data_IF_554132980284
#
_entry.id   IF_554132980284
#
_cell.length_a   1.000
_cell.length_b   1.000
_cell.length_c   1.000
_cell.angle_alpha   90.00
_cell.angle_beta   90.00
_cell.angle_gamma   90.00
#
_symmetry.space_group_name_H-M   'P 1'
#
loop_
_entity.id
_entity.type
_entity.pdbx_description
1 polymer ?
#
# COMPACT_ATOMS: atom_id res chain seq x y z
N UNK A 1 -17.76 -18.05 19.08
CA UNK A 1 -16.01 -18.33 19.01
C UNK A 1 -15.34 -18.46 18.04
N UNK A 2 -15.24 -19.86 18.20
CA UNK A 2 -15.16 -20.78 16.42
C UNK A 2 -15.76 -20.27 15.69
N UNK A 3 -16.92 -19.38 15.27
CA UNK A 3 -17.59 -18.57 14.26
C UNK A 3 -16.56 -17.88 13.54
N UNK A 4 -16.28 -16.35 14.74
CA UNK A 4 -14.98 -15.79 14.32
C UNK A 4 -13.63 -16.21 13.57
N UNK A 5 -13.20 -17.47 14.54
CA UNK A 5 -12.14 -17.81 13.63
C UNK A 5 -12.30 -18.39 12.24
N UNK A 6 -13.52 -19.27 12.05
CA UNK A 6 -13.55 -19.35 10.58
C UNK A 6 -14.04 -18.60 10.11
N UNK A 7 -14.31 -17.48 10.07
CA UNK A 7 -15.07 -16.07 9.37
C UNK A 7 -13.91 -15.13 8.93
N UNK A 8 -12.69 -14.97 9.98
CA UNK A 8 -11.84 -14.75 8.97
C UNK A 8 -10.68 -15.83 8.87
N UNK A 9 -10.75 -17.56 8.81
CA UNK A 9 -10.17 -17.84 8.24
C UNK A 9 -10.82 -17.83 6.58
N UNK A 10 -11.90 -17.95 6.46
CA UNK A 10 -12.87 -17.76 5.37
C UNK A 10 -13.03 -16.56 4.43
N UNK A 11 -12.77 -15.53 4.96
CA UNK A 11 -12.14 -13.86 4.30
C UNK A 11 -11.43 -14.30 3.78
N UNK A 12 -9.57 -14.61 4.82
CA UNK A 12 -8.62 -14.80 3.87
C UNK A 12 -8.62 -15.87 3.25
N UNK A 13 -9.33 -17.15 3.05
CA UNK A 13 -9.61 -17.83 1.95
C UNK A 13 -10.26 -17.15 0.83
N UNK A 14 -10.97 -16.59 0.82
CA UNK A 14 -12.07 -16.25 -0.58
C UNK A 14 -11.21 -14.71 -1.53
N UNK A 15 -10.27 -14.62 -0.72
CA UNK A 15 -8.96 -13.50 -1.56
C UNK A 15 -7.96 -14.35 -2.57
N UNK A 16 -8.01 -15.83 -2.25
CA UNK A 16 -7.10 -16.68 -3.06
C UNK A 16 -7.49 -16.93 -4.49
N UNK A 17 -9.05 -17.12 -5.26
CA UNK A 17 -9.84 -17.44 -6.19
C UNK A 17 -8.87 -16.87 -7.63
N UNK A 18 -8.11 -17.34 -8.16
CA UNK A 18 -7.47 -16.85 -9.55
C UNK A 18 -8.27 -17.01 -10.97
N UNK A 19 -9.56 -16.21 -11.23
CA UNK A 19 -9.94 -16.21 -12.54
C UNK A 19 -9.24 -15.97 -13.91
N UNK A 20 -8.53 -16.73 -14.25
CA UNK A 20 -7.84 -16.57 -15.97
C UNK A 20 -7.61 -17.64 -16.19
N UNK A 21 -8.12 -18.34 -17.42
CA UNK A 21 -8.37 -19.87 -17.98
C UNK A 21 -7.05 -19.99 -19.06
N UNK A 22 -6.61 -18.61 -19.63
CA UNK A 22 -5.43 -18.51 -20.29
C UNK A 22 -4.04 -17.62 -19.31
N UNK A 23 -3.38 -18.10 -19.66
CA UNK A 23 -2.01 -17.25 -18.82
C UNK A 23 -1.95 -15.98 -19.96
N UNK A 24 -1.54 -15.08 -19.51
CA UNK A 24 -1.90 -13.50 -20.25
C UNK A 24 -0.45 -13.31 -21.12
N UNK A 25 -0.70 -13.04 -21.92
CA UNK A 25 0.68 -12.62 -22.78
C UNK A 25 1.31 -11.73 -21.93
N UNK A 26 2.85 -11.93 -22.11
CA UNK A 26 3.51 -11.12 -21.77
C UNK A 26 4.43 -10.34 -22.93
N UNK A 27 5.08 -9.09 -22.62
CA UNK A 27 6.06 -8.04 -23.90
C UNK A 27 7.72 -9.02 -23.81
N UNK A 28 7.62 -9.01 -25.09
CA UNK A 28 9.21 -9.75 -25.55
C UNK A 28 9.81 -8.62 -26.32
N UNK A 29 10.79 -8.23 -25.54
CA UNK A 29 11.42 -7.33 -26.96
C UNK A 29 10.82 -6.65 -27.25
N UNK A 30 10.03 -5.36 -26.42
CA UNK A 30 9.35 -4.05 -27.03
C UNK A 30 8.01 -4.42 -27.52
N UNK A 31 7.65 -5.83 -27.62
CA UNK A 31 6.59 -6.11 -28.68
C UNK A 31 5.54 -7.12 -27.63
N UNK A 32 4.42 -6.76 -27.91
CA UNK A 32 2.87 -7.47 -26.87
C UNK A 32 1.91 -7.92 -27.99
N UNK A 33 2.04 -8.89 -28.38
CA UNK A 33 1.12 -9.53 -29.20
C UNK A 33 -0.35 -10.11 -28.75
N UNK A 34 -1.49 -9.72 -29.06
CA UNK A 34 -2.86 -9.25 -28.19
C UNK A 34 -3.65 -10.27 -29.18
N UNK A 35 -3.10 -10.90 -30.94
CA UNK A 35 -4.04 -11.16 -31.34
C UNK A 35 -4.78 -12.60 -30.96
N UNK A 36 -4.29 -12.99 -30.28
CA UNK A 36 -5.50 -14.20 -29.59
C UNK A 36 -6.45 -13.60 -27.93
N UNK A 37 -6.28 -12.24 -28.12
CA UNK A 37 -6.62 -11.89 -26.39
C UNK A 37 -8.16 -10.97 -26.66
N UNK A 38 -8.98 -11.54 -26.69
CA UNK A 38 -10.38 -10.26 -26.10
C UNK A 38 -10.45 -10.18 -24.93
N UNK A 39 -10.40 -8.68 -25.06
CA UNK A 39 -10.68 -7.76 -23.67
C UNK A 39 -12.73 -8.22 -23.07
N UNK A 40 -13.22 -8.62 -23.94
CA UNK A 40 -14.61 -9.12 -23.09
C UNK A 40 -14.37 -10.41 -22.48
N UNK A 41 -13.90 -11.24 -22.84
CA UNK A 41 -13.13 -12.63 -22.64
C UNK A 41 -12.63 -12.48 -21.51
N UNK A 42 -11.30 -12.38 -21.85
CA UNK A 42 -10.31 -12.52 -21.47
C UNK A 42 -10.25 -11.76 -19.75
N UNK A 43 -10.75 -10.48 -19.92
CA UNK A 43 -10.63 -8.89 -19.54
C UNK A 43 -9.47 -8.18 -19.65
N UNK A 44 -9.23 -7.15 -18.42
CA UNK A 44 -7.51 -6.55 -18.76
C UNK A 44 -6.22 -6.76 -18.70
N UNK A 45 -5.57 -6.72 -19.35
CA UNK A 45 -4.23 -7.25 -19.42
C UNK A 45 -3.32 -6.83 -18.39
N UNK A 46 -2.50 -6.59 -17.90
CA UNK A 46 -1.21 -5.91 -17.33
C UNK A 46 0.11 -6.10 -18.48
N UNK A 47 0.46 -4.58 -18.42
CA UNK A 47 1.58 -4.82 -19.86
C UNK A 47 3.11 -4.69 -19.15
N UNK A 48 3.34 -6.18 -18.53
CA UNK A 48 4.52 -6.78 -17.81
C UNK A 48 5.08 -7.43 -19.05
N UNK A 49 6.57 -7.06 -19.12
CA UNK A 49 7.75 -7.61 -19.49
C UNK A 49 8.49 -6.63 -20.14
N UNK A 50 9.31 -7.05 -20.98
CA UNK A 50 10.61 -6.36 -21.36
C UNK A 50 10.42 -5.53 -22.53
N UNK A 51 10.80 -4.28 -21.98
CA UNK A 51 10.26 -3.37 -22.56
C UNK A 51 11.53 -2.51 -23.40
N UNK A 52 11.42 -1.58 -24.40
CA UNK A 52 12.52 -1.01 -24.88
C UNK A 52 13.37 0.45 -24.03
N UNK A 53 14.08 0.65 -23.87
CA UNK A 53 14.38 1.45 -22.93
C UNK A 53 15.50 2.54 -23.49
N UNK A 54 15.11 3.90 -23.24
CA UNK A 54 16.27 4.97 -24.05
C UNK A 54 16.35 5.68 -22.39
N UNK A 55 17.36 5.69 -22.13
CA UNK A 55 18.29 6.15 -21.00
C UNK A 55 18.34 7.95 -21.23
N UNK A 56 18.49 8.71 -20.18
CA UNK A 56 18.65 10.06 -20.04
C UNK A 56 18.07 10.68 -21.43
N UNK A 57 16.57 10.18 -21.80
CA UNK A 57 16.57 10.62 -23.75
C UNK A 57 14.80 10.45 -23.49
N UNK A 58 14.13 12.01 -23.35
CA UNK A 58 12.92 11.95 -23.53
C UNK A 58 12.46 12.30 -25.05
N UNK A 59 11.84 10.82 -25.82
CA UNK A 59 11.53 11.01 -27.19
C UNK A 59 10.24 11.31 -27.58
N UNK A 60 10.26 12.09 -29.04
CA UNK A 60 8.58 12.74 -29.29
C UNK A 60 8.50 12.02 -30.61
N UNK A 61 7.62 12.00 -30.91
CA UNK A 61 7.23 11.28 -32.56
C UNK A 61 8.55 12.03 -33.78
N UNK A 62 8.74 13.29 -33.58
CA UNK A 62 9.86 13.51 -34.52
C UNK A 62 11.20 13.14 -34.63
N UNK A 63 11.43 12.36 -33.42
CA UNK A 63 13.27 11.82 -33.12
C UNK A 63 12.69 9.99 -34.04
N UNK A 64 11.70 9.74 -34.25
CA UNK A 64 11.70 8.15 -34.93
C UNK A 64 11.51 8.81 -36.35
N UNK A 65 10.66 9.86 -36.68
CA UNK A 65 10.46 9.99 -38.27
C UNK A 65 11.66 10.15 -39.02
N UNK A 66 13.15 11.14 -38.67
CA UNK A 66 13.81 11.46 -39.09
C UNK A 66 15.02 10.57 -39.86
N UNK A 67 15.01 9.34 -40.06
CA UNK A 67 15.46 8.15 -40.64
C UNK A 67 16.49 7.85 -39.66
N UNK A 68 16.82 8.52 -38.58
CA UNK A 68 17.89 8.07 -37.58
C UNK A 68 16.93 7.91 -36.31
N UNK A 69 15.79 7.21 -36.58
CA UNK A 69 15.30 6.84 -35.06
C UNK A 69 16.70 6.13 -34.25
N UNK A 70 16.62 6.77 -32.63
CA UNK A 70 17.52 6.61 -31.61
C UNK A 70 17.34 5.15 -31.05
N UNK A 71 18.66 4.40 -31.14
CA UNK A 71 18.83 3.53 -30.72
C UNK A 71 18.30 2.95 -29.27
N UNK A 72 17.46 1.86 -29.31
CA UNK A 72 17.50 1.58 -27.48
C UNK A 72 18.53 0.77 -26.62
N UNK A 73 18.62 1.57 -25.33
CA UNK A 73 20.44 1.64 -24.60
C UNK A 73 19.90 0.17 -23.94
N UNK A 74 18.52 -0.72 -23.98
CA UNK A 74 18.22 -2.21 -23.52
C UNK A 74 17.03 -2.05 -23.28
N UNK A 75 16.45 -3.52 -23.20
CA UNK A 75 15.73 -4.15 -22.88
C UNK A 75 15.11 -4.11 -21.41
N UNK A 76 13.94 -3.44 -20.87
CA UNK A 76 14.18 -3.11 -19.28
C UNK A 76 12.98 -4.04 -18.63
N UNK A 77 12.86 -4.67 -17.94
CA UNK A 77 11.43 -5.54 -17.25
C UNK A 77 10.78 -4.26 -16.68
N UNK A 78 9.85 -4.29 -17.26
CA UNK A 78 8.16 -3.67 -16.78
C UNK A 78 6.84 -4.53 -15.76
N UNK A 79 6.35 -4.18 -14.90
CA UNK A 79 6.97 -2.81 -14.15
C UNK A 79 8.42 -3.37 -13.33
N UNK A 80 9.41 -2.17 -13.11
CA UNK A 80 10.87 -2.62 -11.94
C UNK A 80 11.04 -1.11 -11.99
N UNK A 81 11.49 -0.87 -10.65
CA UNK A 81 12.41 -0.05 -10.79
C UNK A 81 14.07 0.42 -11.68
N UNK A 82 14.02 1.11 -12.31
CA UNK A 82 15.21 0.72 -12.93
C UNK A 82 16.71 1.45 -12.12
N UNK A 83 16.50 1.38 -11.09
CA UNK A 83 17.88 1.27 -9.89
C UNK A 83 18.75 0.12 -10.64
N UNK A 84 19.88 0.15 -10.31
CA UNK A 84 20.76 -0.74 -10.54
C UNK A 84 20.90 -1.52 -11.85
N UNK A 85 20.11 -0.64 -12.77
CA UNK A 85 20.16 -1.88 -14.55
C UNK A 85 21.26 -0.81 -15.19
N UNK A 86 22.13 -2.07 -15.28
CA UNK A 86 23.04 -1.55 -16.43
C UNK A 86 23.29 -1.63 -17.82
N UNK A 87 23.44 0.03 -17.86
CA UNK A 87 23.53 0.50 -19.65
C UNK A 87 24.70 0.91 -19.58
N UNK A 88 24.85 0.19 -21.21
CA UNK A 88 26.47 0.35 -21.69
C UNK A 88 27.50 0.45 -20.37
N UNK A 89 27.73 -1.06 -19.66
CA UNK A 89 28.20 -1.13 -19.01
C UNK A 89 28.27 -0.81 -17.49
N UNK A 90 27.53 0.57 -16.98
CA UNK A 90 27.32 1.25 -15.72
C UNK A 90 26.02 0.98 -15.63
N UNK A 91 25.90 0.53 -13.68
CA UNK A 91 24.79 0.35 -12.98
C UNK A 91 24.03 2.06 -12.82
N UNK A 92 22.85 2.27 -13.15
CA UNK A 92 22.43 3.37 -13.29
C UNK A 92 21.81 4.02 -11.98
N UNK A 93 21.46 4.94 -11.07
CA UNK A 93 20.92 5.63 -10.03
C UNK A 93 19.61 5.39 -10.44
N UNK A 94 18.60 5.58 -9.44
CA UNK A 94 17.17 5.61 -9.62
C UNK A 94 17.14 7.18 -9.98
N UNK A 95 17.81 8.29 -9.97
CA UNK A 95 17.65 9.59 -10.19
C UNK A 95 18.08 9.63 -12.09
N UNK A 96 16.82 10.14 -12.80
CA UNK A 96 17.35 10.70 -13.89
C UNK A 96 16.09 10.56 -14.99
N UNK A 97 16.54 10.95 -16.28
CA UNK A 97 14.91 10.66 -16.86
C UNK A 97 15.00 9.30 -18.15
N UNK A 98 14.04 8.58 -18.76
CA UNK A 98 13.79 7.93 -19.81
C UNK A 98 12.21 8.00 -20.43
N UNK A 99 13.17 7.30 -21.96
CA UNK A 99 11.70 6.97 -22.24
C UNK A 99 11.46 5.26 -22.30
N UNK A 100 10.56 4.62 -22.19
CA UNK A 100 9.91 3.75 -22.39
C UNK A 100 9.60 3.54 -24.07
N UNK A 101 9.26 2.28 -24.65
CA UNK A 101 8.69 1.95 -25.85
C UNK A 101 8.17 0.67 -25.65
N UNK A 102 6.42 0.54 -26.26
CA UNK A 102 6.36 -0.78 -26.60
C UNK A 102 5.02 -0.62 -27.41
N UNK A 103 5.47 -1.29 -28.55
CA UNK A 103 4.56 -2.11 -29.76
C UNK A 103 3.53 -2.62 -29.74
N UNK A 104 2.05 -2.40 -29.76
CA UNK A 104 1.28 -2.98 -29.34
C UNK A 104 0.24 -3.77 -30.21
N UNK A 105 0.18 -4.88 -31.10
CA UNK A 105 -0.79 -5.55 -31.68
C UNK A 105 -2.01 -6.08 -31.10
N UNK A 106 -3.06 -5.48 -31.70
CA UNK A 106 -4.27 -5.85 -31.14
C UNK A 106 -5.16 -7.08 -31.84
N UNK A 107 -6.10 -7.97 -31.30
CA UNK A 107 -6.87 -8.65 -32.17
C UNK A 107 -7.84 -8.78 -33.13
N UNK A 108 -8.38 -7.27 -33.28
CA UNK A 108 -9.14 -6.11 -33.93
C UNK A 108 -9.22 -5.05 -34.13
N UNK A 109 -9.68 -4.03 -34.67
CA UNK A 109 -9.42 -2.57 -34.75
C UNK A 109 -10.48 -2.10 -33.07
N UNK A 110 -9.96 -1.73 -32.00
CA UNK A 110 -10.64 -1.36 -30.79
C UNK A 110 -10.84 0.10 -31.44
N UNK A 111 -12.00 0.92 -31.05
CA UNK A 111 -12.66 2.33 -31.17
C UNK A 111 -11.79 2.77 -30.05
N UNK A 112 -12.22 2.57 -28.58
CA UNK A 112 -11.41 2.89 -27.46
C UNK A 112 -10.83 2.34 -26.91
N UNK A 113 -9.59 2.44 -26.39
CA UNK A 113 -9.25 1.64 -24.66
C UNK A 113 -9.12 2.32 -23.76
N UNK A 114 -8.64 1.97 -23.10
CA UNK A 114 -7.97 2.83 -21.35
C UNK A 114 -6.70 1.95 -20.94
N UNK A 115 -6.01 3.08 -20.40
CA UNK A 115 -4.91 2.58 -19.74
C UNK A 115 -5.11 3.17 -18.33
N UNK A 116 -4.96 2.19 -17.62
CA UNK A 116 -4.47 2.19 -15.85
C UNK A 116 -2.71 2.44 -15.46
N UNK A 117 -2.66 3.51 -14.52
CA UNK A 117 -1.23 3.61 -14.54
C UNK A 117 -1.50 3.69 -13.15
N UNK A 118 -0.85 3.08 -11.94
CA UNK A 118 -1.05 3.78 -10.37
C UNK A 118 -0.30 4.84 -10.15
N UNK A 119 1.34 4.41 -10.59
CA UNK A 119 2.42 5.59 -10.27
C UNK A 119 3.38 4.98 -10.78
N UNK A 120 3.94 5.90 -11.09
CA UNK A 120 5.84 5.64 -11.60
C UNK A 120 6.43 7.37 -10.75
N UNK A 121 7.44 6.84 -10.71
CA UNK A 121 8.36 7.73 -10.16
C UNK A 121 9.05 8.72 -10.57
N UNK A 122 8.93 10.06 -10.82
CA UNK A 122 7.86 10.58 -9.93
C UNK A 122 7.24 11.78 -10.60
N UNK A 123 7.51 12.13 -11.63
CA UNK A 123 7.00 12.95 -12.78
C UNK A 123 7.06 11.97 -14.00
N UNK A 124 5.55 12.01 -15.44
CA UNK A 124 5.61 10.91 -16.08
C UNK A 124 4.27 11.57 -17.10
N UNK A 125 5.23 11.03 -18.48
CA UNK A 125 3.99 11.27 -19.97
C UNK A 125 3.56 10.21 -20.33
N UNK A 126 3.00 9.63 -20.66
CA UNK A 126 2.49 8.68 -21.68
C UNK A 126 1.50 9.28 -22.86
N UNK A 127 1.91 8.20 -24.27
CA UNK A 127 1.53 8.95 -25.49
C UNK A 127 1.36 7.42 -26.20
N UNK A 128 -0.06 7.78 -26.81
CA UNK A 128 -0.15 6.75 -27.56
C UNK A 128 -0.59 7.25 -29.10
N UNK A 129 0.30 6.16 -30.39
CA UNK A 129 1.17 6.69 -31.21
C UNK A 129 1.36 8.08 -31.63
N UNK A 130 2.19 8.39 -30.05
CA UNK A 130 3.02 9.76 -30.03
C UNK A 130 1.90 10.98 -29.52
N UNK A 131 1.16 10.90 -29.34
CA UNK A 131 -0.19 11.76 -29.13
C UNK A 131 -0.35 11.87 -27.31
N UNK A 132 -0.19 12.94 -26.66
CA UNK A 132 -0.43 12.98 -25.21
C UNK A 132 -1.44 12.18 -24.86
N UNK A 133 -1.49 11.23 -23.99
CA UNK A 133 -3.10 10.87 -23.47
C UNK A 133 -2.86 10.68 -21.86
N UNK A 134 -2.09 11.09 -21.13
CA UNK A 134 -2.03 11.22 -19.56
C UNK A 134 -0.59 11.88 -19.46
N UNK A 135 -0.41 12.74 -18.42
CA UNK A 135 0.87 13.21 -17.33
C UNK A 135 0.31 13.05 -16.34
N UNK A 136 1.93 13.39 -15.18
CA UNK A 136 1.58 13.27 -13.61
C UNK A 136 3.23 14.28 -14.12
N UNK A 137 2.67 15.45 -13.04
CA UNK A 137 3.97 16.33 -13.11
C UNK A 137 4.86 17.14 -14.04
N UNK A 138 5.38 17.56 -13.85
CA UNK A 138 6.48 18.25 -15.46
C UNK A 138 7.49 17.23 -15.81
N UNK A 139 7.60 16.70 -16.38
CA UNK A 139 8.72 15.29 -17.19
C UNK A 139 9.85 16.51 -17.44
N UNK A 140 11.27 16.00 -16.98
CA UNK A 140 12.55 16.84 -17.61
C UNK A 140 13.68 15.74 -17.38
N UNK A 141 14.50 16.01 -18.05
CA UNK A 141 16.04 15.59 -17.32
C UNK A 141 16.73 16.68 -16.70
N UNK A 142 16.15 17.71 -17.16
CA UNK A 142 16.66 18.83 -16.19
C UNK A 142 15.83 18.59 -15.00
N UNK A 143 17.14 18.41 -13.56
CA UNK A 143 16.55 18.26 -12.30
C UNK A 143 15.53 19.73 -11.33
N UNK A 144 15.90 21.27 -11.96
CA UNK A 144 15.34 22.19 -11.72
C UNK A 144 13.81 22.04 -12.10
N UNK A 145 13.40 21.78 -13.47
CA UNK A 145 12.48 22.23 -14.08
C UNK A 145 11.52 21.06 -14.29
N UNK A 146 12.11 19.61 -13.29
CA UNK A 146 11.60 18.13 -13.07
C UNK A 146 10.33 18.55 -11.64
N UNK A 147 8.76 18.45 -11.87
CA UNK A 147 8.33 18.43 -10.60
C UNK A 147 7.72 16.87 -10.71
N UNK A 148 7.52 16.95 -9.23
CA UNK A 148 6.96 15.54 -9.03
C UNK A 148 5.29 15.93 -8.79
N UNK A 149 4.42 14.52 -9.25
CA UNK A 149 2.90 14.40 -8.60
C UNK A 149 2.49 13.21 -8.41
N UNK A 150 2.08 13.17 -7.32
CA UNK A 150 1.58 11.74 -7.31
C UNK A 150 0.25 11.03 -7.72
N UNK A 151 0.08 10.87 -8.86
CA UNK A 151 -1.32 10.58 -9.21
C UNK A 151 -1.34 9.31 -10.36
N UNK A 152 -2.58 8.56 -9.46
CA UNK A 152 -2.93 7.44 -10.41
C UNK A 152 -4.13 7.70 -11.35
N UNK A 153 -3.54 7.38 -12.63
CA UNK A 153 -4.19 7.87 -13.98
C UNK A 153 -4.95 6.71 -14.26
N UNK A 154 -6.20 7.33 -15.00
CA UNK A 154 -6.88 6.54 -16.25
C UNK A 154 -7.04 7.11 -18.01
N UNK A 155 -6.56 7.17 -18.53
CA UNK A 155 -6.22 7.74 -20.08
C UNK A 155 -7.51 6.73 -20.89
N UNK A 156 -8.27 7.37 -21.49
CA UNK A 156 -9.00 7.11 -22.97
C UNK A 156 -8.79 7.25 -23.78
N UNK A 157 -8.40 7.01 -24.51
CA UNK A 157 -7.74 7.01 -26.02
C UNK A 157 -8.22 5.95 -27.04
N UNK A 158 -8.26 6.92 -28.29
CA UNK A 158 -8.97 6.25 -29.54
C UNK A 158 -7.20 5.81 -30.42
N UNK A 159 -7.20 4.18 -30.74
CA UNK A 159 -6.62 3.58 -32.07
C UNK A 159 -7.39 3.56 -33.19
N UNK A 160 -6.56 4.00 -34.75
CA UNK A 160 -7.64 3.73 -35.78
C UNK A 160 -7.13 2.69 -36.11
N UNK A 161 -5.76 1.98 -35.61
CA UNK A 161 -5.27 0.76 -36.41
C UNK A 161 -5.17 -0.12 -35.31
N UNK A 162 -5.23 -2.08 -35.84
CA UNK A 162 -4.80 -2.89 -35.45
C UNK A 162 -3.76 -2.62 -34.35
N UNK A 163 -2.88 -2.04 -34.43
CA UNK A 163 -1.21 -1.89 -34.06
C UNK A 163 -0.86 -0.25 -33.75
N UNK A 164 -0.49 -0.44 -32.21
CA UNK A 164 0.18 1.17 -31.90
C UNK A 164 1.64 1.14 -31.38
N UNK A 165 2.09 2.37 -30.81
CA UNK A 165 3.05 2.28 -30.45
C UNK A 165 2.66 3.04 -28.51
N UNK A 166 3.15 2.97 -27.63
CA UNK A 166 2.62 3.57 -26.71
C UNK A 166 4.00 3.87 -25.98
N UNK A 167 4.37 4.91 -25.61
CA UNK A 167 5.37 5.58 -24.95
C UNK A 167 5.08 5.86 -23.88
N UNK A 168 6.26 5.88 -22.66
CA UNK A 168 5.94 6.25 -21.18
C UNK A 168 7.37 6.68 -21.19
N UNK A 169 7.04 8.33 -20.90
CA UNK A 169 8.68 9.32 -20.48
C UNK A 169 8.23 9.39 -19.00
N UNK A 170 9.50 9.02 -18.27
CA UNK A 170 9.66 9.15 -17.20
C UNK A 170 10.82 9.92 -16.31
N UNK A 171 10.60 10.68 -15.48
CA UNK A 171 11.88 11.25 -15.09
C UNK A 171 11.58 11.34 -13.54
N UNK A 172 12.88 10.99 -12.60
CA UNK A 172 13.14 11.23 -10.86
C UNK A 172 13.92 11.99 -10.68
N UNK A 173 13.99 12.86 -10.03
CA UNK A 173 14.93 13.46 -9.30
C UNK A 173 14.54 13.81 -7.63
N UNK A 174 12.86 12.99 -7.31
CA UNK A 174 12.79 13.35 -5.71
C UNK A 174 12.69 11.89 -5.42
N UNK A 175 12.43 10.73 -5.88
CA UNK A 175 12.64 9.52 -5.01
C UNK A 175 13.77 8.53 -5.34
N UNK A 176 13.95 8.10 -4.42
CA UNK A 176 15.24 7.31 -4.40
C UNK A 176 15.14 6.15 -5.46
N UNK A 177 14.17 5.62 -5.76
CA UNK A 177 13.50 4.60 -6.63
C UNK A 177 12.96 5.58 -7.81
N UNK A 178 13.35 5.21 -9.11
CA UNK A 178 13.05 5.80 -10.62
C UNK A 178 12.46 4.49 -11.28
N UNK A 179 11.88 5.17 -12.44
CA UNK A 179 11.16 4.58 -13.13
C UNK A 179 9.74 4.03 -13.20
N UNK A 180 9.29 2.88 -13.83
CA UNK A 180 7.74 2.34 -13.97
C UNK A 180 7.71 1.00 -12.93
N UNK A 181 7.45 1.83 -11.89
CA UNK A 181 7.63 0.16 -10.80
C UNK A 181 6.41 -0.16 -10.24
N UNK A 182 5.47 0.57 -11.14
CA UNK A 182 4.18 0.05 -10.84
C UNK A 182 3.65 -0.89 -12.52
N UNK A 183 2.26 -1.91 -12.24
CA UNK A 183 1.67 -2.41 -13.55
C UNK A 183 0.87 -1.28 -14.19
N UNK A 184 1.21 -1.33 -15.36
CA UNK A 184 0.24 -0.72 -16.34
C UNK A 184 -1.12 -1.38 -16.78
N UNK A 185 -2.38 -1.29 -16.72
CA UNK A 185 -3.37 -2.09 -16.88
C UNK A 185 -3.97 -1.33 -18.70
N UNK A 186 -4.19 -2.58 -19.52
CA UNK A 186 -4.61 -2.23 -20.92
C UNK A 186 -6.23 -3.01 -21.07
N UNK A 187 -7.09 -2.01 -21.49
CA UNK A 187 -8.30 -2.83 -21.40
C UNK A 187 -9.14 -2.28 -22.21
N UNK A 188 -10.58 -2.46 -22.86
CA UNK A 188 -12.03 -1.58 -22.75
C UNK A 188 -12.29 -0.51 -22.35
N UNK A 189 -12.53 0.39 -22.32
CA UNK A 189 -12.82 1.89 -21.55
C UNK A 189 -13.94 1.35 -20.27
N UNK A 190 -14.73 0.51 -20.48
CA UNK A 190 -15.73 -0.04 -19.92
C UNK A 190 -14.75 -0.81 -18.68
N UNK A 191 -14.09 -2.13 -18.93
CA UNK A 191 -13.52 -3.08 -18.05
C UNK A 191 -12.55 -2.29 -17.10
N UNK A 192 -11.65 -1.05 -17.68
CA UNK A 192 -10.52 -0.09 -16.61
C UNK A 192 -11.06 0.31 -15.81
N UNK A 193 -12.76 1.09 -16.48
CA UNK A 193 -13.67 1.89 -15.09
C UNK A 193 -13.75 1.17 -14.31
N UNK A 194 -14.51 0.17 -14.64
CA UNK A 194 -15.20 -0.79 -13.56
C UNK A 194 -14.27 -1.43 -12.64
N UNK A 195 -13.03 -1.77 -13.43
CA UNK A 195 -12.02 -1.90 -12.16
C UNK A 195 -11.66 -1.04 -11.55
N UNK A 196 -11.01 0.11 -11.45
CA UNK A 196 -10.90 1.35 -11.16
C UNK A 196 -11.71 1.54 -9.77
N UNK A 197 -13.24 1.68 -10.37
CA UNK A 197 -14.23 1.88 -9.36
C UNK A 197 -14.34 0.35 -8.41
N UNK A 198 -14.35 -0.90 -8.50
CA UNK A 198 -14.35 -1.52 -7.71
C UNK A 198 -12.67 -1.42 -6.68
N UNK A 199 -11.92 -1.13 -7.28
CA UNK A 199 -10.35 -0.63 -6.83
C UNK A 199 -10.86 -0.02 -5.50
N UNK A 200 -11.49 1.54 -5.84
CA UNK A 200 -11.88 2.62 -4.80
C UNK A 200 -12.82 2.15 -3.77
N UNK A 201 -14.27 1.34 -4.36
CA UNK A 201 -14.89 1.23 -3.33
C UNK A 201 -14.09 -0.07 -2.31
N UNK A 202 -13.90 -1.07 -2.93
CA UNK A 202 -12.80 -1.86 -1.43
C UNK A 202 -11.67 -0.89 -0.50
N UNK A 203 -11.30 0.14 -1.19
CA UNK A 203 -10.54 0.97 -0.41
C UNK A 203 -11.15 1.58 0.90
N UNK A 204 -12.23 2.35 0.00
CA UNK A 204 -13.01 2.93 0.73
C UNK A 204 -13.88 2.85 1.94
N UNK A 205 -14.31 1.20 1.89
CA UNK A 205 -14.95 0.42 2.45
C UNK A 205 -14.01 0.25 3.93
N UNK A 206 -13.07 -0.10 3.41
CA UNK A 206 -11.50 -0.35 4.47
C UNK A 206 -11.52 0.97 5.24
N UNK A 207 -11.06 1.96 4.48
CA UNK A 207 -11.10 2.78 5.12
C UNK A 207 -12.07 3.36 6.16
N UNK A 208 -13.72 3.49 5.77
CA UNK A 208 -14.60 3.63 6.34
C UNK A 208 -14.40 3.17 7.61
N UNK A 209 -14.32 2.12 7.32
CA UNK A 209 -14.74 0.60 8.61
C UNK A 209 -13.57 1.68 9.51
N UNK A 210 -12.39 1.86 8.95
CA UNK A 210 -11.19 1.73 10.25
C UNK A 210 -11.40 3.52 10.62
N UNK A 211 -12.56 4.27 10.22
CA UNK A 211 -12.63 5.81 10.48
C UNK A 211 -13.73 5.45 11.73
N UNK A 212 -14.63 4.61 11.43
CA UNK A 212 -15.70 4.39 12.22
C UNK A 212 -15.24 4.12 13.52
N UNK A 213 -14.12 3.25 13.50
CA UNK A 213 -13.43 2.68 14.86
C UNK A 213 -12.53 3.00 15.80
N UNK A 214 -11.98 4.07 14.83
CA UNK A 214 -11.15 5.55 15.07
C UNK A 214 -12.37 6.41 16.18
N UNK A 215 -12.96 6.86 15.21
CA UNK A 215 -14.23 7.62 16.33
C UNK A 215 -14.77 7.37 17.21
N UNK A 216 -14.67 5.90 17.39
CA UNK A 216 -15.57 5.12 18.25
C UNK A 216 -14.84 5.17 19.65
N UNK A 217 -13.45 4.83 19.61
CA UNK A 217 -12.54 5.12 20.65
C UNK A 217 -12.16 6.26 21.13
N UNK A 218 -12.33 7.15 20.06
CA UNK A 218 -12.35 8.25 20.94
C UNK A 218 -13.07 8.94 21.82
N UNK A 219 -14.52 8.46 21.23
CA UNK A 219 -15.74 9.40 21.64
C UNK A 219 -15.29 8.42 22.95
N UNK A 220 -15.10 7.27 23.08
CA UNK A 220 -15.64 6.49 24.69
C UNK A 220 -14.22 6.86 25.77
N UNK A 221 -13.14 7.39 24.84
CA UNK A 221 -12.01 7.58 25.92
C UNK A 221 -12.13 9.19 26.02
N UNK A 222 -12.96 10.22 25.56
CA UNK A 222 -13.52 11.17 25.90
C UNK A 222 -14.12 10.68 27.08
N UNK A 223 -15.48 9.82 27.31
CA UNK A 223 -16.25 9.41 28.37
C UNK A 223 -15.41 8.57 29.57
N UNK A 224 -14.15 8.08 28.93
CA UNK A 224 -13.70 7.31 30.23
C UNK A 224 -11.90 7.44 30.60
N UNK A 225 -11.87 9.19 30.56
CA UNK A 225 -10.90 9.60 30.16
C UNK A 225 -9.45 8.99 31.14
N UNK A 226 -9.82 8.25 32.74
CA UNK A 226 -8.68 7.53 33.48
C UNK A 226 -8.29 6.15 32.36
N UNK A 227 -9.20 5.52 31.47
CA UNK A 227 -8.44 4.16 30.96
C UNK A 227 -7.81 4.74 29.92
N UNK A 228 -6.02 4.69 29.71
CA UNK A 228 -5.80 5.18 28.89
C UNK A 228 -4.97 3.90 27.76
N UNK A 229 -5.63 3.22 27.96
CA UNK A 229 -5.39 1.77 26.54
C UNK A 229 -6.45 2.30 25.37
N UNK A 230 -7.77 3.21 25.96
CA UNK A 230 -8.56 3.47 24.68
C UNK A 230 -7.82 4.20 23.58
N UNK A 231 -7.22 5.93 24.75
CA UNK A 231 -6.41 6.79 23.85
C UNK A 231 -5.50 6.21 22.97
N UNK A 232 -4.61 4.91 23.60
CA UNK A 232 -3.71 4.58 22.52
C UNK A 232 -4.04 3.59 21.28
N UNK A 233 -5.16 2.22 21.43
CA UNK A 233 -5.93 2.75 20.93
C UNK A 233 -6.34 2.90 19.27
N UNK A 234 -6.90 4.43 20.21
CA UNK A 234 -7.54 5.53 19.25
C UNK A 234 -6.66 5.74 18.39
N UNK A 235 -4.97 6.36 18.75
CA UNK A 235 -4.08 7.04 17.71
C UNK A 235 -3.57 5.36 16.97
N UNK A 236 -3.92 4.31 17.45
CA UNK A 236 -3.36 3.24 16.64
C UNK A 236 -4.20 3.47 15.21
N UNK A 237 -5.66 3.46 15.59
CA UNK A 237 -6.94 3.10 14.47
C UNK A 237 -6.38 4.56 13.99
N UNK A 238 -6.18 5.85 14.14
CA UNK A 238 -5.80 6.81 13.63
C UNK A 238 -4.97 6.66 12.63
N UNK A 239 -3.90 6.84 13.11
CA UNK A 239 -2.88 6.13 12.37
C UNK A 239 -3.08 5.57 11.01
N UNK A 240 -3.81 3.98 10.99
CA UNK A 240 -3.41 3.07 9.99
C UNK A 240 -5.25 3.81 9.61
N UNK A 241 -5.65 4.45 9.71
CA UNK A 241 -6.75 5.17 9.08
C UNK A 241 -6.28 6.53 8.03
N UNK A 242 -5.27 7.28 8.71
CA UNK A 242 -4.37 8.28 7.57
C UNK A 242 -3.88 7.57 6.57
N UNK A 243 -3.25 6.45 7.14
CA UNK A 243 -2.02 5.43 6.41
C UNK A 243 -2.96 5.18 5.31
N UNK A 244 -3.57 4.47 5.49
CA UNK A 244 -4.89 3.88 4.27
C UNK A 244 -5.40 4.99 2.98
N UNK A 245 -5.14 6.33 3.55
CA UNK A 245 -5.45 7.16 2.88
C UNK A 245 -4.23 7.92 1.77
N UNK A 246 -3.23 7.68 1.61
CA UNK A 246 -2.15 7.65 1.05
C UNK A 246 -1.83 6.73 0.57
N UNK A 247 -2.08 5.74 0.65
CA UNK A 247 -2.11 3.80 -0.26
C UNK A 247 -2.83 3.27 -1.37
N UNK A 248 -2.43 2.56 -2.14
CA UNK A 248 -3.19 1.44 -2.83
C UNK A 248 -3.84 3.18 -4.44
N UNK A 249 -4.92 3.17 -4.29
CA UNK A 249 -5.58 4.43 -5.46
C UNK A 249 -5.38 5.80 -4.38
N UNK A 250 -4.66 6.21 -3.89
CA UNK A 250 -4.42 7.22 -3.08
C UNK A 250 -5.51 8.12 -2.85
N UNK A 251 -6.98 7.82 -2.30
CA UNK A 251 -7.81 8.35 -1.76
C UNK A 251 -7.80 10.20 -1.71
N UNK A 252 -6.55 10.12 -0.51
CA UNK A 252 -6.39 12.12 -0.43
C UNK A 252 -6.16 12.84 -1.08
N UNK A 253 -5.44 12.02 -2.16
CA UNK A 253 -5.42 12.94 -3.68
C UNK A 253 -6.62 13.40 -4.33
N UNK A 254 -7.54 12.72 -4.46
CA UNK A 254 -9.04 12.93 -4.59
C UNK A 254 -9.44 14.14 -4.30
N UNK A 255 -9.23 14.18 -2.66
CA UNK A 255 -10.00 15.07 -1.96
C UNK A 255 -9.39 16.23 -1.46
N UNK A 256 -7.66 16.09 -1.82
CA UNK A 256 -6.63 17.25 -1.49
C UNK A 256 -5.93 17.06 -3.02
N UNK A 257 -6.49 17.18 -4.16
CA UNK A 257 -5.55 17.67 -5.39
C UNK A 257 -3.88 18.21 -5.16
N UNK A 258 -3.83 19.09 -4.95
CA UNK A 258 -2.96 20.17 -4.43
C UNK A 258 -1.85 20.04 -3.31
N UNK A 259 -1.88 18.40 -2.60
CA UNK A 259 -1.56 18.28 -1.56
C UNK A 259 -0.05 18.14 -2.15
N UNK A 260 0.84 18.61 -1.51
CA UNK A 260 2.47 18.52 -1.92
C UNK A 260 3.14 17.22 -2.16
N UNK A 261 3.36 16.86 -2.52
CA UNK A 261 4.29 15.16 -2.98
C UNK A 261 5.47 14.69 -1.98
N UNK A 262 6.25 16.28 -1.50
CA UNK A 262 6.83 15.90 -0.80
C UNK A 262 6.08 15.54 1.07
N UNK A 263 4.84 15.97 1.52
CA UNK A 263 4.25 16.21 2.68
C UNK A 263 3.68 15.03 2.32
N UNK A 264 3.12 14.65 1.38
CA UNK A 264 2.74 12.76 1.01
C UNK A 264 3.19 11.97 1.32
N UNK A 265 4.40 11.81 0.42
CA UNK A 265 5.54 11.07 1.21
C UNK A 265 6.08 10.97 2.62
N UNK A 266 6.28 12.04 3.50
CA UNK A 266 6.33 11.95 4.19
C UNK A 266 5.12 11.93 5.48
N UNK A 267 3.99 12.35 5.25
CA UNK A 267 3.06 11.45 6.21
C UNK A 267 2.60 10.12 6.22
N UNK A 268 2.58 10.01 4.66
CA UNK A 268 3.07 8.03 4.63
C UNK A 268 3.75 6.94 5.17
N UNK A 269 5.03 7.25 5.47
CA UNK A 269 6.07 6.89 6.15
C UNK A 269 6.29 7.28 7.61
N UNK A 270 5.30 8.45 8.40
CA UNK A 270 5.44 8.86 9.56
C UNK A 270 4.42 8.04 10.27
N UNK A 271 3.04 7.73 9.20
CA UNK A 271 1.80 7.39 9.76
C UNK A 271 2.12 5.82 10.21
N UNK A 272 3.01 4.86 9.26
CA UNK A 272 2.68 3.53 9.13
C UNK A 272 4.39 3.53 10.45
N UNK A 273 4.80 4.28 10.98
CA UNK A 273 5.74 4.31 11.55
C UNK A 273 5.29 5.12 13.50
N UNK A 274 4.11 5.50 13.23
CA UNK A 274 3.02 5.64 14.39
C UNK A 274 2.55 4.43 14.78
N UNK A 275 2.10 3.46 13.77
CA UNK A 275 1.32 2.08 14.29
C UNK A 275 2.18 1.64 15.36
N UNK A 276 3.37 0.99 15.47
CA UNK A 276 4.27 0.48 16.39
C UNK A 276 4.21 1.30 17.40
N UNK A 277 4.70 2.99 17.58
CA UNK A 277 4.45 3.88 18.84
C UNK A 277 2.99 3.02 19.74
N UNK A 278 2.00 3.34 18.56
CA UNK A 278 0.51 3.60 19.60
C UNK A 278 -0.02 2.07 20.35
N UNK A 279 0.43 0.81 18.90
CA UNK A 279 0.48 -0.49 19.22
C UNK A 279 1.45 -0.65 20.76
N UNK A 280 2.47 -0.16 20.99
CA UNK A 280 3.69 -0.68 22.42
C UNK A 280 2.86 0.31 23.83
N UNK A 281 2.35 1.49 23.31
CA UNK A 281 1.42 2.37 24.02
C UNK A 281 0.35 1.57 24.70
N UNK A 282 -0.74 1.14 23.72
CA UNK A 282 -1.75 -0.05 24.02
C UNK A 282 -1.32 -1.48 24.86
N UNK A 283 -0.12 -1.95 24.53
CA UNK A 283 0.45 -2.99 25.30
C UNK A 283 1.30 -2.67 26.33
N UNK A 284 2.02 -1.90 26.56
CA UNK A 284 2.58 -1.44 28.08
C UNK A 284 1.46 -0.74 29.31
N UNK A 285 -0.10 -0.74 28.33
CA UNK A 285 -1.29 -0.56 29.57
C UNK A 285 -1.88 -1.61 29.36
N UNK A 286 -2.26 -2.29 28.52
CA UNK A 286 -3.22 -3.92 28.87
C UNK A 286 -2.19 -5.01 29.58
N UNK A 287 -1.06 -5.63 28.96
CA UNK A 287 0.37 -6.29 29.66
C UNK A 287 1.23 -5.41 30.73
N UNK A 288 0.67 -4.45 31.33
CA UNK A 288 1.88 -3.60 32.29
C UNK A 288 2.61 -4.36 33.30
N UNK A 289 2.01 -5.36 33.63
CA UNK A 289 3.29 -6.36 34.45
C UNK A 289 4.24 -6.93 33.99
N UNK A 290 3.88 -7.62 32.26
CA UNK A 290 4.49 -8.19 31.46
C UNK A 290 5.19 -7.30 30.41
N UNK A 291 5.11 -6.08 30.44
CA UNK A 291 5.63 -5.22 29.33
C UNK A 291 6.79 -4.54 29.62
N UNK A 292 8.35 -4.95 28.95
CA UNK A 292 9.40 -4.84 29.94
C UNK A 292 9.90 -2.95 29.00
N UNK A 293 10.10 -2.05 30.30
CA UNK A 293 10.06 -0.74 30.17
C UNK A 293 11.25 -0.21 29.09
N UNK A 294 12.47 -1.33 29.20
CA UNK A 294 13.60 -1.13 28.61
C UNK A 294 13.27 -1.10 27.04
N UNK A 295 12.26 -1.97 26.56
CA UNK A 295 11.94 -2.58 25.50
C UNK A 295 10.77 -1.44 24.71
N UNK A 296 9.78 -0.95 25.77
CA UNK A 296 9.29 0.26 25.02
C UNK A 296 9.89 1.50 25.15
N UNK A 297 10.93 2.13 25.67
CA UNK A 297 12.00 3.04 25.14
C UNK A 297 13.32 2.60 24.00
N UNK A 298 13.04 1.41 23.52
CA UNK A 298 14.01 0.85 22.32
C UNK A 298 12.95 1.23 21.40
N UNK A 299 11.74 0.87 21.63
CA UNK A 299 11.02 1.09 20.54
C UNK A 299 10.46 2.49 20.02
N UNK A 300 10.50 3.40 21.50
CA UNK A 300 10.08 4.78 21.02
C UNK A 300 11.42 5.71 20.77
N UNK A 301 12.49 5.25 20.82
CA UNK A 301 13.84 5.56 20.20
C UNK A 301 14.09 5.06 19.00
N UNK A 302 13.46 4.47 18.60
CA UNK A 302 13.93 3.86 17.06
C UNK A 302 12.85 4.59 16.08
N UNK A 303 11.65 4.58 17.03
CA UNK A 303 10.60 5.31 15.64
C UNK A 303 10.88 6.86 15.96
N UNK A 304 11.11 7.70 16.98
CA UNK A 304 12.11 8.88 16.70
C UNK A 304 13.00 9.20 15.97
N UNK A 305 13.61 8.43 16.11
CA UNK A 305 15.37 8.24 15.20
C UNK A 305 14.95 8.31 13.94
N UNK A 306 13.98 7.42 13.41
CA UNK A 306 13.54 7.33 11.93
C UNK A 306 12.56 8.51 11.64
N UNK A 307 11.39 9.26 12.47
CA UNK A 307 10.72 10.25 12.35
C UNK A 307 11.87 11.39 11.69
N UNK A 308 12.93 11.79 12.72
CA UNK A 308 14.11 12.81 12.64
C UNK A 308 14.47 12.51 11.28
N UNK A 309 15.14 11.37 11.08
CA UNK A 309 15.39 11.24 9.49
C UNK A 309 14.57 11.34 8.54
N UNK A 310 13.70 10.80 8.43
CA UNK A 310 11.92 11.44 7.88
C UNK A 310 11.69 13.17 7.56
N UNK A 311 11.63 13.68 8.51
CA UNK A 311 11.53 15.31 8.59
C UNK A 311 12.78 15.67 8.29
N UNK A 312 13.77 15.66 8.34
CA UNK A 312 14.62 16.62 8.41
C UNK A 312 15.63 16.20 6.64
N UNK A 313 15.02 14.87 6.29
CA UNK A 313 16.15 14.45 5.00
C UNK A 313 15.04 15.10 4.16
N UNK A 314 15.73 15.16 2.98
CA UNK A 314 14.76 15.07 1.25
C UNK A 314 14.54 13.56 1.21
N UNK A 315 13.34 13.40 0.65
CA UNK A 315 12.82 12.41 0.23
C UNK A 315 13.50 11.19 -0.60
N UNK A 316 14.21 11.58 -1.51
CA UNK A 316 15.24 10.85 -2.00
C UNK A 316 15.95 10.31 -1.14
N UNK A 317 16.77 11.25 -0.16
CA UNK A 317 17.64 10.70 1.02
C UNK A 317 16.77 9.33 2.07
N UNK A 318 16.01 10.16 2.96
CA UNK A 318 14.82 8.94 3.81
C UNK A 318 14.12 7.64 2.65
N UNK A 319 13.95 7.49 1.33
CA UNK A 319 13.27 6.80 0.28
C UNK A 319 14.52 5.85 0.65
N UNK A 320 15.30 6.12 -0.02
CA UNK A 320 16.71 4.75 0.06
C UNK A 320 17.06 4.13 1.22
N UNK A 321 16.63 4.38 2.15
CA UNK A 321 16.39 3.84 4.00
C UNK A 321 15.26 2.54 3.64
N UNK A 322 13.95 2.44 2.60
CA UNK A 322 12.86 1.88 2.60
C UNK A 322 13.03 0.52 3.11
N UNK A 323 13.72 -0.13 2.36
CA UNK A 323 14.27 -1.79 2.87
C UNK A 323 14.38 -2.04 4.32
N UNK A 324 15.30 -0.97 4.92
CA UNK A 324 15.70 -1.13 5.82
C UNK A 324 14.36 -0.90 7.00
N UNK A 325 14.07 0.33 6.75
CA UNK A 325 12.54 0.64 7.43
C UNK A 325 11.56 -0.08 7.07
N UNK A 326 11.65 -1.38 5.99
CA UNK A 326 10.51 -2.53 5.96
C UNK A 326 10.85 -3.38 6.29
N UNK A 327 12.20 -3.79 7.34
CA UNK A 327 12.69 -4.73 7.70
C UNK A 327 12.39 -4.73 9.49
N UNK A 328 13.03 -3.04 10.11
CA UNK A 328 12.56 -2.82 11.28
C UNK A 328 11.58 -2.66 11.54
N UNK A 329 10.37 -2.55 11.08
CA UNK A 329 8.94 -2.79 11.00
C UNK A 329 8.02 -4.16 11.41
N UNK A 330 9.28 -5.03 10.52
CA UNK A 330 8.91 -6.51 10.60
C UNK A 330 9.78 -6.91 12.18
N UNK A 331 10.90 -6.41 12.65
CA UNK A 331 11.59 -6.69 13.92
C UNK A 331 10.96 -6.30 15.01
N UNK A 332 10.66 -4.56 14.70
CA UNK A 332 9.21 -4.24 15.62
C UNK A 332 8.05 -5.35 16.18
N UNK A 333 7.41 -5.55 14.77
CA UNK A 333 6.34 -6.08 15.08
C UNK A 333 6.36 -8.11 15.41
N UNK A 334 7.75 -8.54 15.62
CA UNK A 334 7.64 -9.73 16.23
C UNK A 334 8.66 -9.36 17.27
N UNK A 335 8.84 -8.30 17.77
CA UNK A 335 9.21 -8.11 19.12
C UNK A 335 7.91 -8.00 19.81
N UNK A 336 7.03 -7.09 19.52
CA UNK A 336 5.36 -7.31 20.18
C UNK A 336 4.68 -8.75 19.74
N UNK A 337 5.12 -9.62 19.33
CA UNK A 337 4.46 -10.84 19.45
C UNK A 337 5.36 -11.45 20.17
N UNK A 338 6.51 -11.67 20.82
CA UNK A 338 7.13 -12.14 21.56
C UNK A 338 6.63 -12.13 23.03
N UNK A 339 6.35 -10.28 23.35
CA UNK A 339 6.35 -10.06 24.47
C UNK A 339 4.27 -10.31 24.80
N UNK A 340 3.46 -10.55 23.30
CA UNK A 340 2.49 -11.29 23.65
C UNK A 340 2.20 -12.23 24.13
N UNK A 341 3.33 -13.03 23.45
CA UNK A 341 3.28 -14.62 23.79
C UNK A 341 4.04 -15.29 25.20
N UNK A 342 5.16 -13.82 25.35
CA UNK A 342 5.58 -14.58 26.99
C UNK A 342 4.17 -13.69 28.44
N UNK A 343 3.60 -12.76 27.54
CA UNK A 343 2.13 -12.69 28.45
C UNK A 343 0.92 -13.61 28.61
N UNK A 344 1.22 -14.62 27.60
CA UNK A 344 0.08 -15.66 27.37
C UNK A 344 0.63 -16.83 28.62
N UNK A 345 2.00 -17.07 28.25
CA UNK A 345 2.52 -18.38 29.12
C UNK A 345 1.88 -18.10 30.47
N UNK A 346 1.93 -16.54 31.32
CA UNK A 346 1.36 -15.97 32.50
C UNK A 346 0.30 -16.65 32.88
N UNK A 347 -0.79 -16.88 32.35
CA UNK A 347 -2.15 -17.57 31.80
C UNK A 347 -3.04 -16.44 32.09
N UNK A 348 -2.97 -15.17 30.71
CA UNK A 348 -3.99 -14.18 30.46
C UNK A 348 -4.58 -15.01 29.70
N UNK A 349 -5.98 -15.31 29.45
CA UNK A 349 -6.47 -16.20 28.70
C UNK A 349 -7.13 -15.30 27.38
N UNK A 350 -7.18 -14.07 27.81
CA UNK A 350 -7.65 -12.84 26.55
C UNK A 350 -6.21 -12.27 25.71
N UNK A 351 -5.16 -13.21 26.34
CA UNK A 351 -4.09 -12.71 25.29
C UNK A 351 -3.66 -13.44 23.95
N UNK A 352 -4.71 -14.53 23.49
CA UNK A 352 -4.57 -15.49 22.53
C UNK A 352 -4.62 -14.92 21.76
N UNK A 353 -6.10 -14.37 21.34
CA UNK A 353 -6.84 -13.38 20.76
C UNK A 353 -5.83 -12.58 20.17
N UNK A 354 -5.28 -11.50 21.04
CA UNK A 354 -4.18 -10.63 20.76
C UNK A 354 -2.93 -10.80 20.11
N UNK A 355 -2.56 -12.10 20.71
CA UNK A 355 -1.15 -12.61 19.71
C UNK A 355 -1.67 -13.30 18.13
N UNK A 356 -2.81 -14.04 18.37
CA UNK A 356 -3.39 -14.13 16.83
C UNK A 356 -3.47 -13.22 15.57
N UNK A 357 -4.64 -11.73 16.46
CA UNK A 357 -4.14 -11.29 15.58
C UNK A 357 -2.41 -10.21 15.11
N UNK A 358 -1.92 -10.39 15.81
CA UNK A 358 -0.63 -9.50 15.36
C UNK A 358 0.07 -10.55 14.71
N UNK A 359 0.17 -11.54 14.98
CA UNK A 359 0.34 -12.81 14.08
C UNK A 359 -0.05 -12.00 12.36
N UNK A 360 -1.52 -12.70 12.42
CA UNK A 360 -1.90 -12.31 10.91
C UNK A 360 -1.34 -11.25 10.16
N UNK A 361 -1.46 -9.76 11.16
CA UNK A 361 -0.81 -8.72 10.57
C UNK A 361 1.00 -8.72 10.28
N UNK A 362 1.76 -9.24 10.96
CA UNK A 362 3.26 -9.80 10.66
C UNK A 362 3.13 -10.56 9.55
N UNK A 363 2.09 -11.65 9.33
CA UNK A 363 2.30 -12.43 8.03
C UNK A 363 1.87 -11.55 6.89
N UNK A 364 1.14 -10.89 6.78
CA UNK A 364 0.34 -9.51 6.01
C UNK A 364 1.35 -8.74 5.48
N UNK A 365 1.99 -8.06 6.59
CA UNK A 365 2.68 -7.31 6.53
C UNK A 365 3.98 -7.96 5.49
N UNK A 366 4.85 -8.78 5.56
CA UNK A 366 5.70 -10.02 5.11
C UNK A 366 5.12 -10.36 4.30
N UNK A 367 3.77 -10.38 3.51
CA UNK A 367 3.34 -11.03 2.25
C UNK A 367 3.83 -9.52 1.92
N UNK A 368 3.72 -8.43 1.96
CA UNK A 368 3.02 -7.19 1.46
C UNK A 368 4.46 -6.71 0.67
N UNK A 369 5.46 -7.04 1.80
CA UNK A 369 6.72 -6.38 1.45
C UNK A 369 7.77 -7.81 0.43
N UNK A 370 7.15 -8.90 0.58
CA UNK A 370 7.94 -9.51 -0.65
C UNK A 370 7.26 -9.52 -1.65
N UNK A 371 6.09 -8.74 -1.99
CA UNK A 371 5.54 -8.94 -3.04
C UNK A 371 6.20 -7.47 -3.23
N UNK A 372 6.03 -6.51 -3.09
CA UNK A 372 7.01 -5.76 -3.30
C UNK A 372 7.84 -5.61 -4.19
N UNK A 373 8.87 -6.20 -3.09
CA UNK A 373 10.40 -7.19 -3.72
C UNK A 373 10.40 -7.98 -5.04
N UNK A 374 9.20 -8.00 -5.27
CA UNK A 374 8.59 -9.06 -6.76
C UNK A 374 8.97 -10.22 -6.20
N UNK A 375 9.45 -11.11 -5.45
CA UNK A 375 9.92 -12.23 -4.90
C UNK A 375 8.63 -13.38 -4.49
N UNK A 376 7.46 -12.52 -4.38
CA UNK A 376 6.03 -13.11 -4.18
C UNK A 376 5.15 -12.55 -5.32
N UNK A 377 4.53 -13.69 -6.21
CA UNK A 377 3.28 -13.16 -6.94
C UNK A 377 2.19 -13.42 -6.41
N UNK A 378 1.60 -12.72 -4.97
CA UNK A 378 0.07 -12.64 -4.41
C UNK A 378 0.31 -11.31 -4.50
N UNK A 379 -1.03 -10.85 -3.78
CA UNK A 379 -1.62 -9.64 -3.38
C UNK A 379 -1.42 -9.22 -2.19
N UNK A 380 -1.52 -7.46 -1.93
CA UNK A 380 -1.41 -6.80 -0.93
C UNK A 380 -2.35 -7.15 0.06
N UNK A 381 -2.07 -7.53 1.09
CA UNK A 381 -3.03 -8.34 2.55
C UNK A 381 -2.83 -7.39 3.85
N UNK A 382 -2.02 -6.06 3.79
CA UNK A 382 -2.07 -5.80 5.18
C UNK A 382 -3.15 -4.83 5.24
N UNK A 383 -3.76 -4.59 4.43
CA UNK A 383 -5.12 -3.32 4.89
C UNK A 383 -6.32 -4.20 5.41
N UNK A 384 -6.35 -5.70 4.89
CA UNK A 384 -7.75 -6.29 5.63
C UNK A 384 -6.84 -6.72 6.65
N UNK A 385 -5.81 -7.34 6.71
CA UNK A 385 -5.18 -7.78 8.41
C UNK A 385 -5.25 -6.42 9.50
N UNK A 386 -5.09 -5.39 8.81
CA UNK A 386 -5.26 -4.33 9.97
C UNK A 386 -6.34 -4.29 10.80
N UNK A 387 -7.64 -4.52 9.93
CA UNK A 387 -8.95 -4.31 9.47
C UNK A 387 -9.64 -5.47 10.60
N UNK A 388 -9.34 -6.45 10.02
CA UNK A 388 -9.71 -7.78 10.95
C UNK A 388 -8.99 -7.55 12.55
N UNK A 389 -7.54 -7.10 12.79
CA UNK A 389 -6.94 -6.99 13.71
C UNK A 389 -7.94 -6.07 14.92
N UNK A 390 -8.47 -4.78 14.34
CA UNK A 390 -8.81 -3.96 15.17
C UNK A 390 -10.30 -4.32 15.14
N UNK A 391 -10.64 -4.77 14.65
CA UNK A 391 -12.38 -5.50 14.73
C UNK A 391 -12.17 -6.95 16.13
N UNK A 392 -10.81 -7.79 15.92
CA UNK A 392 -11.10 -8.56 17.18
C UNK A 392 -10.54 -7.74 18.22
N UNK A 393 -9.98 -6.67 18.31
CA UNK A 393 -9.16 -5.82 19.23
C UNK A 393 -9.98 -4.62 20.18
N UNK A 394 -11.46 -4.06 19.12
CA UNK A 394 -12.57 -3.53 19.94
C UNK A 394 -13.16 -4.63 20.60
N UNK A 395 -13.75 -5.91 19.79
CA UNK A 395 -14.15 -6.32 20.52
C UNK A 395 -14.09 -7.37 21.59
N UNK A 396 -12.72 -7.46 21.66
CA UNK A 396 -11.84 -7.79 23.46
C UNK A 396 -11.92 -6.81 24.50
N UNK A 397 -11.64 -5.59 24.24
CA UNK A 397 -11.89 -4.54 25.25
C UNK A 397 -13.91 -4.24 25.38
N UNK A 398 -14.41 -4.65 24.69
CA UNK A 398 -15.78 -4.87 24.66
C UNK A 398 -16.47 -5.70 25.96
N UNK A 399 -15.60 -6.90 25.53
CA UNK A 399 -15.56 -8.18 26.39
C UNK A 399 -15.16 -8.09 27.68
N UNK A 400 -14.06 -6.97 27.92
CA UNK A 400 -13.70 -7.17 29.43
C UNK A 400 -14.46 -6.05 29.82
N UNK A 401 -14.83 -5.01 29.43
CA UNK A 401 -15.82 -4.03 29.85
C UNK A 401 -17.00 -4.91 30.96
N UNK A 402 -18.18 -6.04 29.23
CA UNK A 402 -19.21 -6.62 29.68
C UNK A 402 -18.72 -7.60 31.41
N UNK A 403 -17.58 -8.20 30.73
CA UNK A 403 -17.08 -8.81 32.19
C UNK A 403 -17.09 -7.71 33.43
N UNK A 404 -16.30 -6.88 33.57
CA UNK A 404 -16.32 -6.35 34.72
C UNK A 404 -17.63 -5.56 35.40
N UNK A 405 -18.21 -5.26 33.95
CA UNK A 405 -20.16 -4.97 34.78
C UNK A 405 -20.37 -5.80 35.18
N UNK A 406 -20.85 -7.20 34.54
CA UNK A 406 -21.47 -8.35 35.05
C UNK A 406 -20.96 -8.64 36.94
N UNK A 407 -19.59 -8.57 36.87
CA UNK A 407 -19.15 -8.74 38.47
C UNK A 407 -19.58 -7.95 39.23
N UNK A 408 -19.38 -6.36 39.23
CA UNK A 408 -19.94 -5.04 39.86
C UNK A 408 -21.53 -5.64 40.45
N UNK A 409 -22.45 -5.86 38.88
CA UNK A 409 -23.65 -6.20 39.05
C UNK A 409 -24.10 -7.60 40.41
N UNK A 410 -22.80 -8.50 39.94
CA UNK A 410 -23.31 -9.24 40.90
C UNK A 410 -22.70 -9.57 42.37
N UNK A 411 -22.23 -8.53 42.58
CA UNK A 411 -21.44 -7.93 43.88
C UNK A 411 -22.76 -7.33 44.00
N UNK A 412 -23.09 -6.44 43.63
CA UNK A 412 -24.41 -5.83 43.75
C UNK A 412 -25.38 -6.38 44.66
N UNK A 413 -25.31 -7.41 43.75
CA UNK A 413 -27.21 -8.00 44.03
C UNK A 413 -26.54 -8.60 45.15
N UNK A 414 -25.30 -9.39 45.56
CA UNK A 414 -25.23 -10.02 46.86
C UNK A 414 -24.94 -9.19 48.04
N UNK A 415 -24.51 -7.78 47.53
CA UNK A 415 -24.54 -7.04 49.08
C UNK A 415 -26.08 -7.06 49.40
N UNK A 416 -27.23 -6.82 48.14
CA UNK A 416 -28.46 -6.53 48.62
C UNK A 416 -28.91 -7.64 49.34
N UNK A 417 -28.94 -9.06 48.72
CA UNK A 417 -29.47 -9.95 49.46
C UNK A 417 -28.93 -9.87 50.58
N UNK A 418 -27.55 -9.49 51.36
CA UNK A 418 -27.05 -10.15 52.54
C UNK A 418 -27.66 -8.90 53.62
N UNK A 419 -28.41 -7.23 53.39
CA UNK A 419 -28.89 -6.62 53.77
C UNK A 419 -30.45 -7.14 54.38
N UNK A 420 -31.08 -7.88 53.27
CA UNK A 420 -32.66 -8.26 53.37
C UNK A 420 -32.17 -9.77 54.06
N UNK A 421 -31.73 -10.21 54.51
CA UNK A 421 -30.88 -11.42 55.29
C UNK A 421 -31.06 -11.30 57.02
N UNK A 422 -30.24 -9.95 57.15
CA UNK A 422 -30.15 -9.41 58.47
C UNK A 422 -31.08 -8.42 58.78
N UNK A 423 -32.36 -8.53 58.09
CA UNK A 423 -33.29 -7.50 58.11
C UNK A 423 -34.79 -8.73 58.96
#
# INVERSE_FOLDING_TARGET
MKSILILVCALLFFCGCRDSMNPAPLVKNGYLDLSSWDFEKDGNITLEGNWEFYWNQLLIRDNFKSGNAPEFDAYVKVPHSWNNTVIKGNKISGIGCATYKLHVKLNKQEKALALKLRDASSAYAIYADYNLIASAGNVSCDASLMEPELKTQTAIFNINASEFDLLVQVSNNFHHEGGLWENMQLGTTSNIIKARENALIKEIFIVGAVAILCLFHFFTFFMRRSDKALLWFAILCFSIFFFLLFRGERIIYLWFPNLSPTLGYKLEYLLIFMNPIALTGYLSIVFSKDFPVNMKRIIYGTCALIFIIIIVTPTSTYSSFMLWFRMVMIALALCLCVIAALSLIRKRRLAVFFLAGLIIILLAVTNDVLYAQKLLNTKPMASFAFVVFLLSQAYLIAKHYYHGYSEMANELKSFQNKQINES
#
